data_IF_629575133964
#
_entry.id   IF_629575133964
#
_cell.length_a   1.000
_cell.length_b   1.000
_cell.length_c   1.000
_cell.angle_alpha   90.00
_cell.angle_beta   90.00
_cell.angle_gamma   90.00
#
_symmetry.space_group_name_H-M   'P 1'
#
loop_
_entity.id
_entity.type
_entity.pdbx_description
1 polymer ?
#
# COMPACT_ATOMS: atom_id res chain seq x y z
N UNK A 1 10.94 -7.53 -2.28
CA UNK A 1 10.55 -7.60 -0.74
C UNK A 1 9.69 -8.82 -0.49
N UNK A 2 9.41 -9.63 0.94
CA UNK A 2 8.45 -10.72 0.82
C UNK A 2 7.03 -10.35 1.18
N UNK A 3 6.06 -10.77 0.89
CA UNK A 3 5.06 -10.54 1.19
C UNK A 3 4.85 -10.88 3.20
N UNK A 4 3.93 -10.28 3.75
CA UNK A 4 3.72 -10.06 5.30
C UNK A 4 2.22 -10.38 5.18
N UNK A 5 1.86 -10.92 6.89
CA UNK A 5 0.69 -10.83 7.48
C UNK A 5 0.60 -11.99 8.81
N UNK A 6 -0.26 -11.28 9.61
CA UNK A 6 -0.38 -11.93 10.93
C UNK A 6 -1.02 -13.38 10.71
N UNK A 7 -0.59 -14.32 11.21
CA UNK A 7 -0.72 -15.38 11.55
C UNK A 7 -1.27 -16.01 13.47
N UNK A 8 -2.83 -16.31 13.25
CA UNK A 8 -3.28 -16.88 14.53
C UNK A 8 -2.81 -17.79 14.84
N UNK A 9 -2.33 -18.22 15.61
CA UNK A 9 -2.01 -19.49 16.10
C UNK A 9 -2.95 -19.89 16.99
N UNK A 10 -3.95 -21.35 17.54
CA UNK A 10 -4.87 -21.47 18.18
C UNK A 10 -4.59 -22.95 18.76
N UNK A 11 -4.86 -23.09 20.07
CA UNK A 11 -4.65 -24.70 20.47
C UNK A 11 -5.42 -24.71 21.52
N UNK A 12 -5.88 -26.30 21.68
CA UNK A 12 -6.76 -27.04 22.51
C UNK A 12 -6.46 -28.22 23.20
N UNK A 13 -6.96 -28.89 24.10
CA UNK A 13 -6.44 -30.26 24.74
C UNK A 13 -4.72 -30.04 24.98
N UNK A 14 -4.46 -28.95 25.97
CA UNK A 14 -3.26 -29.10 26.21
C UNK A 14 -2.29 -30.17 26.77
N UNK A 15 -1.83 -30.82 26.52
CA UNK A 15 -0.68 -31.40 27.52
C UNK A 15 0.19 -30.87 28.31
N UNK A 16 1.00 -29.61 27.83
CA UNK A 16 1.95 -28.23 28.15
C UNK A 16 1.75 -27.35 27.37
N UNK A 17 2.45 -26.39 27.88
CA UNK A 17 2.99 -25.22 27.09
C UNK A 17 2.77 -25.66 25.30
N UNK A 18 2.77 -24.54 24.67
CA UNK A 18 2.81 -24.84 23.39
C UNK A 18 4.18 -23.96 23.06
N UNK A 19 5.26 -23.68 22.30
CA UNK A 19 6.08 -22.85 22.08
C UNK A 19 5.80 -22.95 20.43
N UNK A 20 6.07 -21.67 20.09
CA UNK A 20 6.10 -21.24 18.12
C UNK A 20 7.31 -20.46 18.73
N UNK A 21 8.39 -20.96 17.62
CA UNK A 21 9.53 -20.03 17.68
C UNK A 21 9.43 -19.71 16.22
N UNK A 22 10.52 -18.37 16.47
CA UNK A 22 11.05 -17.80 14.87
C UNK A 22 10.73 -19.06 14.11
N UNK A 23 10.00 -18.66 12.67
CA UNK A 23 10.81 -19.12 11.76
C UNK A 23 9.78 -21.03 11.55
N UNK A 24 8.40 -20.79 12.54
CA UNK A 24 7.59 -21.95 12.61
C UNK A 24 6.93 -21.60 11.06
N UNK A 25 6.73 -22.70 10.10
CA UNK A 25 6.24 -22.41 8.70
C UNK A 25 4.98 -23.02 8.21
N UNK A 26 3.69 -22.07 8.15
CA UNK A 26 2.21 -22.23 7.88
C UNK A 26 2.14 -21.79 6.22
N UNK A 27 1.51 -22.85 5.41
CA UNK A 27 1.83 -22.69 3.60
C UNK A 27 -0.38 -22.46 3.85
N UNK A 28 0.30 -22.00 1.97
CA UNK A 28 -1.36 -22.08 1.22
C UNK A 28 -0.44 -22.57 0.09
N UNK A 29 -0.86 -24.04 -0.43
CA UNK A 29 -0.22 -24.69 -1.58
C UNK A 29 0.70 -24.71 -1.53
N UNK A 30 1.41 -24.07 -2.45
CA UNK A 30 3.24 -23.89 -2.93
C UNK A 30 3.60 -23.14 -1.69
N UNK A 31 3.47 -21.81 -1.32
CA UNK A 31 3.45 -21.15 -0.66
C UNK A 31 3.68 -20.67 0.52
N UNK A 32 4.70 -20.61 1.09
CA UNK A 32 5.19 -20.67 2.40
C UNK A 32 5.64 -19.55 3.34
N UNK A 33 4.95 -19.32 4.36
CA UNK A 33 5.26 -17.96 5.00
C UNK A 33 5.58 -19.01 6.32
N UNK A 34 6.74 -18.09 6.88
CA UNK A 34 7.60 -18.41 8.50
C UNK A 34 7.35 -17.25 9.23
N UNK A 35 7.17 -17.72 10.50
CA UNK A 35 7.09 -17.00 11.78
C UNK A 35 7.73 -15.49 11.79
N UNK A 36 8.16 -14.67 12.07
CA UNK A 36 9.46 -13.70 12.45
C UNK A 36 9.05 -13.10 13.75
N UNK A 37 8.36 -13.84 14.33
CA UNK A 37 8.49 -13.21 16.13
C UNK A 37 8.17 -14.82 16.87
N UNK A 38 8.27 -15.07 18.02
CA UNK A 38 8.13 -16.17 18.69
C UNK A 38 7.07 -15.49 19.49
N UNK A 39 6.13 -16.97 19.79
CA UNK A 39 5.03 -17.25 20.58
C UNK A 39 4.73 -18.15 22.06
N UNK A 40 3.93 -18.04 22.61
CA UNK A 40 3.79 -18.85 23.71
C UNK A 40 2.18 -19.40 23.47
N UNK A 41 1.32 -20.53 23.58
CA UNK A 41 0.64 -21.34 23.83
C UNK A 41 0.23 -21.67 25.59
N UNK A 42 -0.59 -21.26 26.01
CA UNK A 42 -1.21 -21.71 27.46
C UNK A 42 -2.54 -22.18 27.24
N UNK A 43 -2.97 -23.13 28.36
CA UNK A 43 -4.47 -23.29 28.74
C UNK A 43 -5.31 -21.68 29.20
N UNK A 44 -4.23 -20.75 30.35
CA UNK A 44 -4.82 -19.20 29.81
C UNK A 44 -4.76 -18.42 28.70
N UNK A 45 -4.28 -18.85 27.93
CA UNK A 45 -4.24 -18.04 26.76
C UNK A 45 -4.10 -18.88 25.63
N UNK A 46 -5.29 -19.30 24.71
CA UNK A 46 -5.13 -20.34 24.04
C UNK A 46 -4.70 -19.77 22.19
N UNK A 47 -4.74 -18.46 22.74
CA UNK A 47 -4.69 -18.09 21.04
C UNK A 47 -3.67 -16.83 20.98
N UNK A 48 -2.48 -16.91 19.70
CA UNK A 48 -1.64 -15.65 19.89
C UNK A 48 -1.70 -15.38 18.76
N UNK A 49 -1.65 -14.33 18.08
CA UNK A 49 -1.62 -13.47 16.84
C UNK A 49 0.03 -13.17 16.52
N UNK A 50 0.58 -13.81 15.71
CA UNK A 50 2.28 -13.74 15.51
C UNK A 50 2.78 -13.33 13.96
N UNK A 51 3.35 -12.54 13.72
CA UNK A 51 3.94 -12.05 11.92
C UNK A 51 4.46 -12.97 11.42
N UNK A 52 4.48 -13.18 10.23
CA UNK A 52 4.92 -14.02 9.44
C UNK A 52 5.25 -13.37 7.91
N UNK A 53 5.88 -13.73 7.54
CA UNK A 53 7.19 -13.71 6.27
C UNK A 53 6.39 -14.83 5.20
N UNK A 54 6.33 -13.96 4.23
CA UNK A 54 7.03 -14.97 2.72
C UNK A 54 8.10 -15.65 2.61
N UNK A 55 8.36 -17.04 2.86
CA UNK A 55 9.87 -17.57 2.30
C UNK A 55 9.90 -17.10 1.06
N UNK A 56 9.31 -16.94 -0.16
CA UNK A 56 9.62 -16.57 -1.14
C UNK A 56 9.65 -14.55 -1.49
N UNK A 57 10.62 -13.89 -2.05
CA UNK A 57 10.65 -12.86 -2.08
C UNK A 57 9.31 -12.60 -3.28
N UNK A 58 9.21 -11.24 -3.69
CA UNK A 58 8.77 -10.75 -4.95
C UNK A 58 6.95 -10.85 -4.65
N UNK A 59 6.36 -11.70 -5.58
CA UNK A 59 4.70 -11.38 -5.27
C UNK A 59 3.56 -12.79 -5.55
N UNK A 60 4.55 -13.45 -5.10
CA UNK A 60 3.87 -15.08 -4.77
C UNK A 60 2.73 -14.68 -3.74
N UNK A 61 3.70 -14.24 -2.47
CA UNK A 61 3.28 -14.10 -0.99
C UNK A 61 2.11 -13.11 -1.01
N UNK A 62 1.20 -11.99 -2.16
CA UNK A 62 -0.09 -11.10 -1.83
C UNK A 62 -1.14 -12.22 -1.78
N UNK A 63 -2.22 -11.23 -1.33
CA UNK A 63 -3.36 -11.49 -1.69
C UNK A 63 -4.28 -12.49 -1.28
N UNK A 64 -3.21 -13.73 -0.40
CA UNK A 64 -4.30 -14.81 -0.03
C UNK A 64 -5.26 -13.87 0.84
N UNK A 65 -6.33 -14.69 0.67
CA UNK A 65 -8.43 -14.41 1.88
C UNK A 65 -7.53 -14.98 2.77
N UNK A 66 -8.30 -14.24 4.14
CA UNK A 66 -7.93 -14.69 4.93
C UNK A 66 -8.46 -16.12 5.63
N UNK A 67 -7.67 -16.62 6.25
CA UNK A 67 -8.11 -17.76 6.12
C UNK A 67 -7.32 -18.90 5.77
N UNK A 68 -6.76 -18.36 4.22
CA UNK A 68 -6.41 -19.31 3.07
C UNK A 68 -4.85 -20.39 3.74
N UNK A 69 -4.09 -19.28 4.53
CA UNK A 69 -2.65 -19.52 4.44
C UNK A 69 -3.00 -20.56 5.85
N UNK A 70 -3.27 -21.89 5.68
CA UNK A 70 -3.59 -22.27 6.78
C UNK A 70 -2.92 -23.82 7.20
N UNK A 71 -2.07 -24.26 6.35
CA UNK A 71 -1.80 -25.92 6.46
C UNK A 71 -0.35 -25.36 7.44
N UNK A 72 -0.39 -25.92 9.01
CA UNK A 72 0.61 -25.42 9.88
C UNK A 72 1.66 -27.30 9.76
N UNK A 73 2.86 -26.69 8.87
CA UNK A 73 4.29 -27.49 8.14
C UNK A 73 5.53 -28.18 9.39
N UNK A 74 5.38 -26.73 10.36
CA UNK A 74 5.90 -27.37 11.21
C UNK A 74 5.62 -27.73 11.95
N UNK A 75 6.17 -28.61 13.24
CA UNK A 75 5.79 -29.78 14.22
C UNK A 75 5.75 -29.05 15.24
N UNK A 76 4.57 -28.39 16.11
CA UNK A 76 4.49 -27.71 17.56
C UNK A 76 4.00 -28.93 18.38
N UNK A 77 4.42 -29.32 19.48
CA UNK A 77 4.03 -29.86 20.77
C UNK A 77 3.50 -29.09 21.80
N UNK A 78 2.31 -29.61 22.89
CA UNK A 78 1.91 -29.42 23.93
C UNK A 78 0.73 -29.31 23.56
N UNK A 79 -0.12 -29.76 22.78
CA UNK A 79 -1.79 -30.10 22.44
C UNK A 79 -1.89 -30.48 21.53
N UNK A 80 -2.82 -31.25 21.59
CA UNK A 80 -3.43 -32.33 20.44
C UNK A 80 -4.12 -31.59 19.04
N UNK A 81 -4.42 -30.55 19.25
CA UNK A 81 -5.22 -29.37 18.20
C UNK A 81 -4.05 -28.03 18.52
N UNK A 82 -3.69 -28.10 17.58
CA UNK A 82 -3.18 -26.89 17.24
C UNK A 82 -3.21 -26.14 15.89
N UNK A 83 -3.84 -25.11 15.50
CA UNK A 83 -4.24 -24.03 14.22
C UNK A 83 -3.88 -23.58 13.92
N UNK A 84 -3.46 -23.12 12.98
CA UNK A 84 -2.70 -21.98 12.72
C UNK A 84 -3.28 -20.97 11.37
N UNK A 85 -3.76 -19.99 11.30
CA UNK A 85 -4.32 -18.90 9.42
C UNK A 85 -4.12 -17.64 9.96
N UNK A 86 -3.63 -17.33 8.36
CA UNK A 86 -3.62 -15.84 7.88
C UNK A 86 -5.08 -14.88 8.65
N UNK A 87 -5.02 -13.82 9.45
CA UNK A 87 -6.05 -12.93 10.02
C UNK A 87 -6.62 -11.79 9.03
N UNK A 88 -5.44 -11.50 8.67
CA UNK A 88 -4.94 -10.52 7.33
C UNK A 88 -4.72 -10.55 5.89
N UNK A 89 -5.22 -10.39 4.55
CA UNK A 89 -4.75 -10.68 3.24
C UNK A 89 -3.09 -10.31 3.85
N UNK A 90 -1.82 -11.08 2.87
CA UNK A 90 -0.48 -10.72 2.64
C UNK A 90 -0.40 -10.16 2.14
N UNK A 91 0.72 -9.00 2.41
CA UNK A 91 0.59 -7.36 1.23
C UNK A 91 2.22 -7.07 1.32
N UNK A 92 2.44 -6.19 0.59
CA UNK A 92 4.47 -5.97 0.95
C UNK A 92 5.24 -6.92 0.35
N UNK A 93 4.96 -7.96 -0.61
CA UNK A 93 5.70 -8.10 -1.06
C UNK A 93 5.84 -7.69 -2.50
N UNK A 94 7.10 -7.59 -3.19
CA UNK A 94 7.50 -6.81 -4.40
C UNK A 94 8.51 -7.17 -5.19
N UNK A 95 8.24 -7.05 -6.23
CA UNK A 95 9.56 -7.61 -6.85
C UNK A 95 10.82 -6.65 -6.98
N UNK A 96 11.72 -6.66 -7.95
CA UNK A 96 12.85 -5.29 -7.48
C UNK A 96 12.06 -3.80 -7.84
N UNK A 97 12.61 -3.14 -7.32
CA UNK A 97 12.26 -1.68 -7.41
C UNK A 97 12.43 -1.38 -8.96
N UNK A 98 11.70 -0.63 -9.62
CA UNK A 98 11.44 0.77 -11.00
C UNK A 98 12.55 1.13 -11.00
N UNK A 99 13.30 1.51 -12.27
CA UNK A 99 14.10 2.11 -12.71
C UNK A 99 14.04 3.86 -12.26
N UNK A 100 12.76 4.11 -12.28
CA UNK A 100 12.16 5.06 -11.58
C UNK A 100 12.16 5.55 -9.98
N UNK A 101 12.22 4.31 -9.69
CA UNK A 101 11.94 3.96 -8.16
C UNK A 101 13.35 4.73 -7.57
N UNK A 102 14.18 3.60 -8.06
CA UNK A 102 16.01 3.38 -8.22
C UNK A 102 16.43 5.02 -8.68
N UNK A 103 16.36 5.54 -9.60
CA UNK A 103 16.47 7.01 -9.63
C UNK A 103 16.44 8.03 -8.58
N UNK A 104 14.88 8.03 -8.08
CA UNK A 104 14.85 8.75 -6.82
C UNK A 104 15.47 8.43 -5.92
N UNK A 105 15.74 7.24 -5.51
CA UNK A 105 15.99 7.07 -4.03
C UNK A 105 18.12 7.09 -4.24
N UNK A 106 18.76 6.81 -5.40
CA UNK A 106 19.86 7.15 -5.87
C UNK A 106 20.17 8.66 -5.18
N UNK A 107 19.10 9.66 -6.01
CA UNK A 107 19.18 11.08 -5.60
C UNK A 107 18.78 11.53 -3.95
N UNK A 108 18.20 10.73 -3.51
CA UNK A 108 17.97 11.32 -2.09
C UNK A 108 19.55 10.79 -1.63
N UNK A 109 20.31 9.56 -2.25
CA UNK A 109 20.79 8.83 -0.90
C UNK A 109 22.22 9.90 -0.22
N UNK A 110 22.39 10.88 -0.99
CA UNK A 110 23.19 12.05 -0.44
C UNK A 110 22.62 12.53 1.40
N UNK A 111 21.14 12.39 0.92
CA UNK A 111 20.17 13.11 2.10
C UNK A 111 20.80 11.90 3.56
N UNK A 112 20.67 11.08 3.09
CA UNK A 112 21.38 9.65 4.14
C UNK A 112 22.05 10.16 5.17
N UNK A 113 23.38 11.03 4.75
CA UNK A 113 24.24 11.29 5.48
C UNK A 113 23.93 12.51 6.51
N UNK A 114 22.93 13.11 6.56
CA UNK A 114 22.45 14.16 7.30
C UNK A 114 22.04 13.49 8.57
N UNK A 115 23.07 14.23 9.69
CA UNK A 115 22.43 13.81 11.21
C UNK A 115 21.83 14.84 11.69
N UNK A 116 21.05 16.03 10.78
CA UNK A 116 20.23 16.82 11.41
C UNK A 116 18.64 16.66 11.22
N UNK A 117 18.32 15.04 10.73
CA UNK A 117 16.78 14.83 10.64
C UNK A 117 16.34 15.70 8.91
N UNK A 118 16.93 15.44 8.28
CA UNK A 118 16.40 16.11 6.87
C UNK A 118 15.34 15.48 6.34
N UNK A 119 14.12 16.08 5.56
CA UNK A 119 13.35 15.41 5.40
C UNK A 119 13.05 14.80 3.85
N UNK A 120 14.66 14.74 3.16
CA UNK A 120 15.21 13.65 2.70
C UNK A 120 15.69 12.55 3.35
N UNK A 121 16.27 12.87 4.29
CA UNK A 121 16.76 11.91 5.08
C UNK A 121 15.63 10.66 5.62
N UNK A 122 14.86 11.40 5.99
CA UNK A 122 13.66 10.33 6.61
C UNK A 122 12.76 9.60 5.48
N UNK A 123 12.80 10.17 4.24
CA UNK A 123 12.13 9.71 2.64
C UNK A 123 12.84 8.57 2.36
N UNK A 124 14.47 8.93 2.39
CA UNK A 124 15.05 8.00 2.21
C UNK A 124 15.15 6.71 2.70
N UNK A 125 15.46 6.58 4.14
CA UNK A 125 14.99 5.53 4.93
C UNK A 125 14.10 5.19 4.78
N UNK A 126 12.72 5.32 5.03
CA UNK A 126 11.60 5.19 4.69
C UNK A 126 11.22 4.41 3.11
N UNK A 127 11.89 4.94 2.56
CA UNK A 127 12.07 4.19 0.80
C UNK A 127 12.85 2.64 0.69
N UNK A 128 14.03 3.13 1.21
CA UNK A 128 14.69 1.82 1.52
C UNK A 128 14.23 0.70 1.86
N UNK A 129 13.28 0.65 2.99
CA UNK A 129 12.43 -0.36 3.49
C UNK A 129 11.82 -1.61 2.18
N UNK A 130 11.30 -1.01 1.54
CA UNK A 130 10.90 -2.09 0.65
C UNK A 130 10.25 -1.49 -0.64
N UNK A 131 10.88 -1.91 -1.72
CA UNK A 131 10.27 -1.94 -3.28
C UNK A 131 8.93 -1.70 -3.22
N UNK A 132 8.26 -2.11 -2.30
CA UNK A 132 6.50 -1.60 -2.54
C UNK A 132 5.78 -0.42 -2.28
N UNK A 133 6.99 0.42 -1.57
CA UNK A 133 6.46 1.80 -1.26
C UNK A 133 6.43 2.09 -2.41
N UNK A 134 6.04 3.38 -3.26
CA UNK A 134 6.00 4.39 -4.27
C UNK A 134 5.85 5.60 -3.85
N UNK A 135 5.34 6.16 -2.75
CA UNK A 135 5.67 7.78 -2.20
C UNK A 135 5.73 7.55 -0.86
N UNK A 136 6.29 9.04 -0.79
CA UNK A 136 6.60 8.96 1.45
C UNK A 136 6.31 10.45 1.22
N UNK A 137 5.84 10.94 1.97
CA UNK A 137 5.58 12.45 2.85
C UNK A 137 6.24 12.53 3.78
N UNK A 138 7.12 13.61 4.21
CA UNK A 138 7.30 13.67 5.04
C UNK A 138 6.93 15.07 5.96
N UNK A 139 6.79 15.70 7.08
CA UNK A 139 6.27 16.53 7.80
C UNK A 139 6.37 16.73 9.52
N UNK A 140 5.87 17.81 9.60
CA UNK A 140 5.52 18.14 11.23
C UNK A 140 4.29 17.18 11.20
N UNK A 141 4.34 16.19 12.89
CA UNK A 141 2.70 16.18 13.07
C UNK A 141 1.78 17.36 13.60
N UNK A 142 1.03 17.23 13.00
CA UNK A 142 -0.24 18.04 13.60
C UNK A 142 -1.19 17.91 15.10
N UNK A 143 -1.56 18.32 15.67
CA UNK A 143 -2.43 18.54 16.82
C UNK A 143 -4.46 18.15 16.11
N UNK A 144 -4.68 18.45 17.09
CA UNK A 144 -6.40 18.18 16.74
C UNK A 144 -6.86 19.98 15.66
N UNK A 145 -5.87 20.50 15.81
CA UNK A 145 -6.44 21.93 15.86
C UNK A 145 -5.40 22.60 14.26
N UNK A 146 -4.67 21.28 14.17
CA UNK A 146 -3.90 21.68 12.55
C UNK A 146 -2.60 22.53 13.24
N UNK A 147 -1.97 22.65 14.42
CA UNK A 147 -0.75 22.89 14.73
C UNK A 147 0.53 21.69 14.37
N UNK A 148 1.87 22.48 14.44
CA UNK A 148 2.70 21.55 14.39
C UNK A 148 2.92 21.11 16.18
N UNK A 149 3.26 19.70 15.88
CA UNK A 149 3.96 19.15 17.27
C UNK A 149 5.26 19.22 17.16
N UNK A 150 5.88 20.59 18.30
CA UNK A 150 7.28 20.16 18.06
C UNK A 150 7.90 18.94 18.63
N UNK A 151 9.34 18.56 17.52
CA UNK A 151 10.08 17.46 17.81
C UNK A 151 9.67 16.13 17.23
N UNK A 152 8.14 16.58 16.47
CA UNK A 152 7.31 14.86 15.69
C UNK A 152 7.45 14.96 14.81
N UNK A 153 7.86 14.16 14.09
CA UNK A 153 8.27 14.20 12.63
C UNK A 153 7.19 13.30 11.76
N UNK A 154 6.32 13.72 11.09
CA UNK A 154 5.27 12.68 9.92
C UNK A 154 5.65 11.79 9.22
N UNK A 155 5.98 10.68 9.35
CA UNK A 155 6.20 9.85 7.69
C UNK A 155 4.74 9.23 7.01
N UNK A 156 4.25 10.27 5.95
CA UNK A 156 3.18 9.62 5.64
C UNK A 156 4.03 8.77 4.57
N UNK A 157 3.15 7.03 4.05
CA UNK A 157 3.75 5.98 3.63
C UNK A 157 2.68 5.86 2.35
N UNK A 158 3.16 5.50 1.24
CA UNK A 158 2.40 5.33 0.19
C UNK A 158 2.56 4.05 -0.48
N UNK A 159 2.36 2.68 -0.72
CA UNK A 159 2.14 1.41 -1.83
C UNK A 159 1.78 1.64 -2.59
N UNK A 160 2.46 0.39 -3.66
CA UNK A 160 2.01 0.34 -5.59
C UNK A 160 1.15 -0.23 -4.96
N UNK A 161 0.10 -0.99 -3.92
CA UNK A 161 -1.00 -2.00 -3.90
C UNK A 161 -2.34 -0.48 -3.57
N UNK A 162 -1.62 0.64 -2.53
CA UNK A 162 -2.30 1.79 -2.09
C UNK A 162 -2.32 1.92 -1.00
N UNK A 163 -2.92 1.48 -0.33
CA UNK A 163 -3.20 1.73 1.42
C UNK A 163 -2.10 0.52 2.39
N UNK A 164 -0.72 1.25 2.96
CA UNK A 164 -0.02 -0.03 3.19
C UNK A 164 -0.22 -0.52 4.52
N UNK A 165 -0.44 -1.75 5.09
CA UNK A 165 -0.75 -2.57 6.03
C UNK A 165 0.07 -1.92 7.22
N UNK A 166 -0.61 -2.45 8.07
CA UNK A 166 0.05 -2.41 9.29
C UNK A 166 1.55 -2.71 9.88
N UNK A 167 1.62 -4.29 9.09
CA UNK A 167 3.05 -4.85 9.15
C UNK A 167 4.18 -3.88 8.06
N UNK A 168 3.86 -3.42 7.36
CA UNK A 168 5.10 -2.49 6.74
C UNK A 168 5.33 -1.14 7.38
N UNK A 169 3.94 -0.63 8.30
CA UNK A 169 3.85 0.89 8.64
C UNK A 169 5.29 0.56 10.10
N UNK A 170 5.21 -0.50 10.45
CA UNK A 170 5.54 -1.18 11.93
C UNK A 170 7.19 -1.22 11.18
N UNK A 171 7.67 -2.06 10.25
CA UNK A 171 8.94 -1.93 9.53
C UNK A 171 9.76 -0.80 8.98
N UNK A 172 8.92 0.42 8.93
CA UNK A 172 10.05 1.49 8.37
C UNK A 172 9.28 2.03 9.68
N UNK A 173 8.48 1.97 10.55
CA UNK A 173 8.97 2.74 12.09
C UNK A 173 9.96 2.40 12.99
N UNK A 174 10.34 0.96 13.13
CA UNK A 174 11.62 0.52 13.65
C UNK A 174 13.19 1.07 12.51
N UNK A 175 13.07 1.04 11.80
CA UNK A 175 14.20 1.46 10.48
C UNK A 175 14.53 3.01 10.79
N UNK A 176 13.24 3.95 11.09
CA UNK A 176 14.18 5.25 11.00
C UNK A 176 13.94 5.72 12.57
N UNK A 177 13.68 5.25 13.48
CA UNK A 177 13.51 5.08 14.90
C UNK A 177 14.77 4.64 15.77
N UNK A 178 15.81 3.98 14.99
CA UNK A 178 16.98 3.79 15.29
C UNK A 178 17.84 5.44 15.83
N UNK A 179 18.59 5.03 16.67
CA UNK A 179 19.12 6.17 17.87
C UNK A 179 20.77 6.31 16.15
N UNK A 180 21.09 5.76 15.73
CA UNK A 180 21.57 6.12 14.43
C UNK A 180 21.11 6.74 13.28
N UNK A 181 20.12 6.88 13.18
CA UNK A 181 19.24 7.34 12.14
C UNK A 181 18.43 8.83 12.51
N UNK A 182 18.02 8.80 13.71
CA UNK A 182 16.76 9.69 13.99
C UNK A 182 17.78 10.63 14.65
N UNK A 183 17.93 12.16 14.74
CA UNK A 183 18.02 13.11 15.54
C UNK A 183 17.77 12.81 16.97
N UNK A 184 18.56 13.14 18.40
CA UNK A 184 17.98 13.26 19.47
C UNK A 184 16.62 13.38 19.83
N UNK A 185 16.56 14.22 19.57
CA UNK A 185 15.00 15.32 19.92
C UNK A 185 13.46 14.54 18.90
N UNK A 186 14.06 13.83 18.08
CA UNK A 186 12.89 13.28 17.04
C UNK A 186 12.24 12.55 17.47
N UNK A 187 10.74 12.36 17.58
CA UNK A 187 9.92 11.39 17.82
C UNK A 187 9.27 11.35 16.27
N UNK A 188 9.65 10.10 15.80
CA UNK A 188 8.68 9.40 14.60
C UNK A 188 7.45 8.86 14.66
N UNK A 189 6.13 9.25 13.65
CA UNK A 189 5.13 8.31 13.50
C UNK A 189 5.42 8.15 12.02
N UNK A 190 4.97 7.22 12.09
CA UNK A 190 4.35 6.46 10.89
C UNK A 190 3.53 6.23 10.42
N UNK A 191 2.54 6.71 9.20
CA UNK A 191 1.00 6.73 9.01
C UNK A 191 0.65 6.14 7.60
N UNK A 192 -0.43 5.52 7.34
CA UNK A 192 -1.04 5.48 6.14
C UNK A 192 -1.12 6.95 5.46
N UNK A 193 -1.91 7.21 4.38
CA UNK A 193 -2.39 8.30 4.21
C UNK A 193 -3.73 8.44 4.31
N UNK A 194 -4.00 9.82 4.84
CA UNK A 194 -5.79 10.10 4.63
C UNK A 194 -6.33 9.63 3.20
N UNK A 195 -7.34 8.79 3.04
CA UNK A 195 -7.86 8.55 1.49
C UNK A 195 -8.96 9.91 1.33
N UNK A 196 -8.72 10.03 0.03
CA UNK A 196 -9.49 10.90 -0.53
C UNK A 196 -10.38 10.10 -1.50
N UNK A 197 -11.37 9.71 -1.85
CA UNK A 197 -12.30 8.74 -2.26
C UNK A 197 -13.12 9.75 -3.29
N UNK A 198 -13.21 9.47 -4.52
CA UNK A 198 -13.91 10.26 -5.87
C UNK A 198 -13.98 9.04 -6.80
N UNK A 199 -15.38 10.01 -7.54
CA UNK A 199 -16.06 8.72 -8.83
C UNK A 199 -15.14 9.57 -10.09
N UNK A 200 -15.10 8.58 -10.49
CA UNK A 200 -14.97 8.98 -12.76
C UNK A 200 -16.70 9.38 -13.49
N UNK A 201 -17.07 10.01 -13.42
CA UNK A 201 -18.26 9.76 -13.87
C UNK A 201 -18.38 10.71 -15.35
N UNK A 202 -18.56 10.31 -16.96
CA UNK A 202 -18.25 10.67 -17.92
C UNK A 202 -19.02 10.30 -19.17
N UNK A 203 -19.61 11.53 -20.06
CA UNK A 203 -19.92 11.15 -21.10
C UNK A 203 -19.19 11.51 -22.49
N UNK A 204 -19.17 10.41 -23.22
CA UNK A 204 -18.20 10.46 -24.57
C UNK A 204 -19.02 11.41 -25.69
N UNK A 205 -19.12 12.30 -26.18
CA UNK A 205 -19.47 12.92 -27.38
C UNK A 205 -18.25 12.61 -28.66
N UNK A 206 -19.22 11.70 -29.74
CA UNK A 206 -17.71 11.17 -30.63
C UNK A 206 -18.30 11.77 -31.81
N UNK A 207 -17.31 11.74 -33.04
CA UNK A 207 -17.34 12.22 -34.25
C UNK A 207 -18.38 11.70 -35.27
N UNK A 208 -19.05 12.08 -36.08
CA UNK A 208 -19.99 11.28 -36.97
C UNK A 208 -18.96 10.19 -37.68
N UNK A 209 -19.46 8.97 -38.02
CA UNK A 209 -18.72 7.62 -38.41
C UNK A 209 -17.53 6.82 -36.97
N UNK A 210 -17.77 7.70 -36.11
CA UNK A 210 -16.67 6.98 -35.05
C UNK A 210 -17.46 5.58 -34.79
N UNK A 211 -16.22 4.68 -34.42
CA UNK A 211 -16.87 3.15 -33.80
C UNK A 211 -17.21 3.83 -32.50
N UNK A 212 -18.61 3.70 -31.87
CA UNK A 212 -18.73 3.49 -30.10
C UNK A 212 -17.90 2.91 -29.88
N UNK A 213 -18.21 1.57 -30.09
CA UNK A 213 -17.26 0.47 -29.10
C UNK A 213 -15.66 0.63 -28.59
N UNK A 214 -15.32 0.83 -30.15
CA UNK A 214 -13.85 1.23 -30.17
C UNK A 214 -13.07 2.16 -28.97
N UNK A 215 -13.98 2.88 -29.63
CA UNK A 215 -13.20 4.53 -28.57
C UNK A 215 -13.64 4.79 -27.15
N UNK A 216 -14.75 3.98 -26.89
CA UNK A 216 -15.11 3.66 -25.49
C UNK A 216 -13.69 3.02 -25.14
N UNK A 217 -13.99 1.41 -25.47
CA UNK A 217 -12.48 1.01 -24.80
C UNK A 217 -11.04 1.73 -25.00
N UNK A 218 -10.49 2.43 -26.23
CA UNK A 218 -9.43 3.28 -25.84
C UNK A 218 -9.74 4.20 -24.88
N UNK A 219 -10.95 4.65 -24.96
CA UNK A 219 -10.95 5.87 -23.62
C UNK A 219 -10.88 5.28 -22.06
N UNK A 220 -11.26 4.20 -21.95
CA UNK A 220 -11.15 2.98 -20.95
C UNK A 220 -9.55 2.92 -20.25
N UNK A 221 -9.07 2.46 -21.65
CA UNK A 221 -7.42 2.04 -21.23
C UNK A 221 -6.16 2.95 -21.11
N UNK A 222 -7.12 4.49 -21.97
CA UNK A 222 -6.55 5.49 -21.42
C UNK A 222 -6.52 6.31 -20.07
N UNK A 223 -7.93 5.74 -19.34
CA UNK A 223 -8.17 6.16 -18.53
C UNK A 223 -7.24 5.40 -16.74
N UNK A 224 -6.92 4.31 -17.31
CA UNK A 224 -6.55 3.20 -16.52
C UNK A 224 -4.86 3.23 -16.50
N UNK A 225 -4.51 3.60 -17.52
CA UNK A 225 -3.04 4.00 -18.02
C UNK A 225 -2.90 5.49 -17.18
N UNK A 226 -3.55 6.56 -17.16
CA UNK A 226 -3.47 7.41 -16.04
C UNK A 226 -3.82 7.01 -14.43
N UNK A 227 -4.86 6.30 -14.39
CA UNK A 227 -4.69 6.03 -12.62
C UNK A 227 -4.01 5.06 -12.31
N UNK A 228 -3.30 4.38 -13.02
CA UNK A 228 -2.20 3.25 -12.74
C UNK A 228 -0.85 4.53 -12.11
N UNK A 229 -0.56 5.54 -13.16
CA UNK A 229 0.33 6.71 -12.51
C UNK A 229 -0.05 6.92 -11.43
N UNK A 230 -1.10 8.39 -11.66
CA UNK A 230 -1.81 9.19 -10.95
C UNK A 230 -1.75 8.73 -9.21
N UNK A 231 -2.10 7.16 -9.07
CA UNK A 231 -2.33 5.96 -7.73
C UNK A 231 -1.30 6.30 -7.28
N UNK A 232 0.27 6.36 -7.48
CA UNK A 232 1.33 5.96 -6.88
C UNK A 232 1.57 7.00 -6.23
N UNK A 233 1.05 8.36 -6.36
CA UNK A 233 1.52 10.04 -5.72
C UNK A 233 0.70 9.95 -4.66
N UNK A 234 0.78 10.73 -3.56
CA UNK A 234 0.61 11.62 -2.81
C UNK A 234 0.07 12.80 -2.97
N UNK A 235 -0.96 13.44 -2.75
CA UNK A 235 -0.81 15.25 -2.74
C UNK A 235 -1.44 15.00 -4.02
N UNK A 236 -1.49 14.15 -5.07
CA UNK A 236 -2.13 14.56 -6.61
C UNK A 236 -3.88 14.78 -6.49
N UNK A 237 -3.34 16.21 -6.81
CA UNK A 237 -4.44 17.21 -7.45
C UNK A 237 -5.54 16.11 -8.08
N UNK A 238 -6.92 16.85 -7.84
CA UNK A 238 -7.76 15.82 -9.08
C UNK A 238 -8.19 17.70 -9.86
N UNK A 239 -8.04 17.00 -10.91
CA UNK A 239 -8.11 18.49 -11.62
C UNK A 239 -9.08 18.04 -13.26
N UNK A 240 -10.19 18.66 -13.10
CA UNK A 240 -10.93 17.89 -14.23
C UNK A 240 -10.50 18.06 -15.80
N UNK A 241 -9.81 18.84 -16.17
CA UNK A 241 -8.88 19.36 -17.01
C UNK A 241 -8.07 18.02 -17.95
N UNK A 242 -7.22 17.78 -16.34
CA UNK A 242 -6.41 16.84 -16.91
C UNK A 242 -7.40 15.52 -17.19
N UNK A 243 -8.32 15.14 -16.49
CA UNK A 243 -9.29 13.89 -16.72
C UNK A 243 -9.67 14.06 -18.33
N UNK A 244 -10.52 15.03 -18.53
CA UNK A 244 -11.11 15.24 -19.96
C UNK A 244 -9.80 14.97 -20.99
N UNK A 245 -8.68 15.61 -20.89
CA UNK A 245 -7.74 15.48 -21.56
C UNK A 245 -7.37 13.97 -21.95
N UNK A 246 -7.00 12.94 -20.97
CA UNK A 246 -6.77 11.90 -20.99
C UNK A 246 -8.07 10.93 -21.78
N UNK A 247 -9.01 11.37 -21.40
CA UNK A 247 -10.33 10.89 -22.39
C UNK A 247 -10.71 10.99 -23.62
N UNK A 248 -10.09 12.45 -23.74
CA UNK A 248 -9.91 13.05 -25.43
C UNK A 248 -9.07 12.09 -26.62
N UNK A 249 -9.30 11.02 -26.56
CA UNK A 249 -8.73 10.18 -27.05
C UNK A 249 -9.80 10.11 -28.38
N UNK A 250 -9.03 9.31 -29.73
CA UNK A 250 -9.19 9.58 -31.17
C UNK A 250 -10.55 8.91 -31.40
N UNK A 251 -11.22 9.62 -32.31
CA UNK A 251 -12.88 9.61 -32.38
C UNK A 251 -13.69 10.37 -31.34
N UNK A 252 -13.21 10.97 -30.38
CA UNK A 252 -13.71 11.87 -28.94
C UNK A 252 -13.78 13.39 -29.89
N UNK A 253 -14.89 13.91 -29.87
CA UNK A 253 -15.39 15.31 -30.08
C UNK A 253 -15.27 16.02 -28.96
N UNK A 254 -15.78 15.97 -27.55
CA UNK A 254 -15.85 16.30 -26.45
C UNK A 254 -16.27 15.61 -25.43
N UNK A 255 -15.60 16.12 -24.57
CA UNK A 255 -15.61 14.79 -23.03
C UNK A 255 -17.10 15.77 -22.21
N UNK A 256 -18.28 15.07 -21.76
CA UNK A 256 -19.01 15.68 -20.50
C UNK A 256 -18.43 15.41 -19.30
N UNK A 257 -18.37 15.84 -18.63
CA UNK A 257 -17.61 15.17 -17.17
C UNK A 257 -18.46 16.09 -16.22
N UNK A 258 -18.77 14.88 -15.37
CA UNK A 258 -20.14 15.28 -14.23
C UNK A 258 -18.99 15.33 -12.36
N UNK A 259 -18.33 14.17 -12.74
CA UNK A 259 -17.22 14.14 -11.49
C UNK A 259 -16.16 13.07 -12.46
N UNK A 260 -15.38 13.77 -11.43
CA UNK A 260 -14.74 14.54 -10.23
C UNK A 260 -15.13 15.71 -10.37
N UNK A 261 -15.04 16.81 -9.68
CA UNK A 261 -14.93 17.86 -9.44
C UNK A 261 -13.18 18.29 -9.48
N UNK A 262 -12.76 19.42 -9.32
CA UNK A 262 -11.72 20.30 -9.04
C UNK A 262 -11.61 19.70 -7.36
N UNK A 263 -10.58 19.29 -7.10
CA UNK A 263 -9.79 19.49 -5.50
C UNK A 263 -8.40 19.02 -5.51
N UNK A 264 -8.28 20.07 -4.56
CA UNK A 264 -6.70 19.89 -4.04
C UNK A 264 -6.46 18.97 -3.03
N UNK A 265 -5.28 18.12 -3.25
CA UNK A 265 -5.48 17.02 -2.70
C UNK A 265 -4.03 17.00 -1.16
N UNK A 266 -4.17 17.46 -0.27
CA UNK A 266 -3.17 17.50 1.01
C UNK A 266 -1.79 16.52 0.33
N UNK A 267 -0.52 16.99 1.05
CA UNK A 267 0.21 16.00 0.74
C UNK A 267 0.69 14.68 1.39
N UNK A 268 -0.12 14.93 2.89
CA UNK A 268 -0.67 13.63 3.07
C UNK A 268 -1.91 12.82 2.98
N UNK A 269 -2.21 13.24 2.11
CA UNK A 269 -3.68 12.53 1.42
C UNK A 269 -3.17 12.02 0.12
N UNK A 270 -4.26 10.58 -0.27
CA UNK A 270 -4.44 9.92 -1.09
C UNK A 270 -5.24 9.79 -1.74
N UNK A 271 -5.55 10.03 -2.85
CA UNK A 271 -6.70 10.05 -3.70
C UNK A 271 -6.92 8.69 -4.41
N UNK A 272 -8.20 8.07 -4.20
CA UNK A 272 -8.44 6.85 -4.70
C UNK A 272 -9.93 7.12 -5.36
N UNK A 273 -9.75 6.56 -6.46
CA UNK A 273 -10.99 6.44 -7.70
C UNK A 273 -11.15 5.22 -7.06
N UNK A 274 -13.22 4.84 -6.45
CA UNK A 274 -13.85 3.97 -6.47
C UNK A 274 -14.79 3.98 -7.08
N UNK A 275 -15.42 4.23 -8.45
CA UNK A 275 -16.15 4.26 -9.24
C UNK A 275 -15.50 4.39 -10.49
N UNK A 276 -15.82 3.94 -11.66
CA UNK A 276 -16.00 4.16 -13.26
C UNK A 276 -16.96 3.76 -13.69
N UNK A 277 -17.60 4.87 -14.33
CA UNK A 277 -18.62 5.30 -15.07
C UNK A 277 -18.39 5.68 -16.42
N UNK A 278 -18.21 5.63 -17.78
CA UNK A 278 -17.55 5.66 -19.00
C UNK A 278 -18.75 5.37 -20.26
N UNK A 279 -19.74 6.21 -20.58
CA UNK A 279 -20.69 6.05 -21.35
C UNK A 279 -20.23 6.91 -22.60
N UNK A 280 -21.39 6.40 -23.91
CA UNK A 280 -20.97 7.21 -24.82
C UNK A 280 -22.21 7.95 -25.50
N UNK A 281 -22.23 9.37 -25.81
CA UNK A 281 -23.43 9.96 -26.06
C UNK A 281 -23.94 9.09 -27.29
N UNK A 282 -25.65 9.29 -27.23
CA UNK A 282 -26.53 9.15 -28.88
C UNK A 282 -25.78 10.08 -29.63
N UNK A 283 -25.84 11.25 -29.12
CA UNK A 283 -25.52 12.59 -29.91
C UNK A 283 -24.01 12.49 -30.37
N UNK A 284 -23.92 12.97 -32.11
CA UNK A 284 -22.67 13.04 -32.68
C UNK A 284 -22.37 14.11 -33.14
N UNK A 285 -21.05 14.59 -33.08
CA UNK A 285 -20.98 15.79 -34.11
C UNK A 285 -19.95 15.62 -35.14
N UNK A 286 -19.44 16.81 -36.16
CA UNK A 286 -18.55 16.27 -37.34
C UNK A 286 -18.07 17.80 -37.20
N UNK A 287 -17.76 18.80 -36.36
CA UNK A 287 -16.89 19.73 -36.05
C UNK A 287 -18.19 21.02 -36.81
#
# INVERSE_FOLDING_TARGET
SAARCTIRFAATEFTSEVNIPVGTLVAVGETVFATTEQGQLTTSNPQMDLQAACTATGTKGNGWSIGQINTLQSTLSGANQITAQNINIPTGGAETESDEAYRERVLLAPESFSVAGSVGAYQYWARAVSPAICDVHVANALDSSGNPIGGTVAITVLSKTGLPERELLTQIYNEVSGEKKRPLCDKVVVNAPETVDYTLNAELVLFTGANALEVKTAAEQAWESYETRRREKLGGDIVPLNVMSVLKVAGVYNVVLTQPNWKIIKPNQWARCTAVKLTTSTERQDG
#
